data_IF_413771903895
#
_entry.id   IF_413771903895
#
_cell.length_a   1.000
_cell.length_b   1.000
_cell.length_c   1.000
_cell.angle_alpha   90.00
_cell.angle_beta   90.00
_cell.angle_gamma   90.00
#
_symmetry.space_group_name_H-M   'P 1'
#
loop_
_entity.id
_entity.type
_entity.pdbx_description
1 polymer ?
#
# COMPACT_ATOMS: atom_id res chain seq x y z
N UNK A 1 -39.46 -22.67 57.27
CA UNK A 1 -39.11 -22.17 55.37
C UNK A 1 -37.82 -22.02 54.93
N UNK A 2 -37.55 -23.42 54.10
CA UNK A 2 -36.59 -23.86 53.49
C UNK A 2 -36.47 -22.86 52.27
N UNK A 3 -35.34 -22.25 52.44
CA UNK A 3 -35.28 -21.66 51.15
C UNK A 3 -33.92 -22.45 50.46
N UNK A 4 -34.16 -23.31 49.34
CA UNK A 4 -32.51 -24.14 48.60
C UNK A 4 -32.48 -23.37 47.49
N UNK A 5 -31.19 -22.59 47.54
CA UNK A 5 -30.87 -21.83 46.52
C UNK A 5 -29.64 -22.93 45.46
N UNK A 6 -30.43 -22.44 44.35
CA UNK A 6 -30.60 -23.56 42.73
C UNK A 6 -29.18 -23.41 42.59
N UNK A 7 -28.18 -24.40 42.69
CA UNK A 7 -27.28 -24.99 41.55
C UNK A 7 -26.05 -23.84 40.34
N UNK A 8 -25.11 -23.53 41.06
CA UNK A 8 -23.90 -23.61 40.11
C UNK A 8 -24.33 -24.56 39.10
N UNK A 9 -24.34 -23.83 38.00
CA UNK A 9 -23.87 -24.61 36.48
C UNK A 9 -23.12 -23.10 35.41
N UNK A 10 -21.99 -22.33 35.58
CA UNK A 10 -21.74 -22.11 34.35
C UNK A 10 -20.27 -23.03 34.12
N UNK A 11 -20.61 -23.65 33.06
CA UNK A 11 -19.97 -24.18 32.20
C UNK A 11 -18.44 -23.87 32.30
N UNK A 12 -17.03 -24.06 32.73
CA UNK A 12 -15.89 -24.45 31.79
C UNK A 12 -16.03 -25.10 30.64
N UNK A 13 -16.20 -24.32 29.30
CA UNK A 13 -15.57 -25.15 28.26
C UNK A 13 -14.13 -24.75 27.93
N UNK A 14 -13.09 -24.92 28.90
CA UNK A 14 -11.87 -25.83 28.10
C UNK A 14 -11.76 -25.82 26.71
N UNK A 15 -12.28 -25.79 25.30
CA UNK A 15 -11.89 -26.31 24.30
C UNK A 15 -10.71 -25.56 23.74
N UNK A 16 -9.94 -26.71 23.61
CA UNK A 16 -8.47 -26.70 23.01
C UNK A 16 -9.03 -26.17 21.75
N UNK A 17 -8.63 -24.75 21.10
CA UNK A 17 -8.08 -24.49 20.51
C UNK A 17 -6.94 -24.97 19.38
N UNK A 18 -7.07 -26.31 18.57
CA UNK A 18 -6.31 -26.12 17.68
C UNK A 18 -6.52 -25.21 16.80
N UNK A 19 -5.28 -24.67 16.49
CA UNK A 19 -5.36 -23.34 15.00
C UNK A 19 -5.56 -23.43 13.91
N UNK A 20 -7.52 -23.94 14.17
CA UNK A 20 -7.76 -23.76 12.33
C UNK A 20 -7.40 -22.33 12.20
N UNK A 21 -7.59 -22.18 11.06
CA UNK A 21 -7.02 -20.57 10.30
C UNK A 21 -7.92 -19.79 9.96
N UNK A 22 -9.69 -20.80 10.14
CA UNK A 22 -10.83 -20.38 9.70
C UNK A 22 -11.42 -19.17 10.66
N UNK A 23 -10.89 -19.90 12.49
CA UNK A 23 -11.61 -19.06 13.44
C UNK A 23 -11.34 -17.58 13.24
N UNK A 24 -9.69 -17.63 13.38
CA UNK A 24 -9.65 -16.15 13.27
C UNK A 24 -10.30 -14.97 12.79
N UNK A 25 -10.42 -15.61 11.39
CA UNK A 25 -11.50 -14.59 10.44
C UNK A 25 -12.79 -14.96 11.04
N UNK A 26 -13.19 -15.68 11.97
CA UNK A 26 -15.05 -15.66 12.32
C UNK A 26 -14.55 -14.46 13.60
N UNK A 27 -13.66 -14.46 14.18
CA UNK A 27 -13.64 -13.10 15.45
C UNK A 27 -13.14 -12.21 14.37
N UNK A 28 -12.56 -11.72 13.70
CA UNK A 28 -12.01 -10.57 12.84
C UNK A 28 -13.56 -9.97 12.20
N UNK A 29 -14.32 -11.02 11.95
CA UNK A 29 -15.70 -10.26 12.01
C UNK A 29 -16.38 -9.93 12.59
N UNK A 30 -16.50 -10.44 13.83
CA UNK A 30 -16.69 -9.91 15.29
C UNK A 30 -16.54 -8.54 15.98
N UNK A 31 -15.09 -8.28 15.74
CA UNK A 31 -13.95 -7.59 16.07
C UNK A 31 -14.31 -6.07 15.08
N UNK A 32 -14.76 -6.22 14.09
CA UNK A 32 -14.81 -4.93 13.10
C UNK A 32 -14.15 -4.66 12.15
N UNK A 33 -13.12 -5.92 12.13
CA UNK A 33 -12.18 -5.75 10.80
C UNK A 33 -12.47 -5.96 9.56
N UNK A 34 -13.80 -5.93 8.84
CA UNK A 34 -14.62 -6.55 8.10
C UNK A 34 -14.49 -5.54 7.36
N UNK A 35 -14.00 -3.67 7.70
CA UNK A 35 -14.45 -2.85 6.98
C UNK A 35 -13.17 -2.30 5.97
N UNK A 36 -12.21 -3.47 6.21
CA UNK A 36 -10.92 -3.55 5.29
C UNK A 36 -11.00 -4.40 4.13
N UNK A 37 -11.72 -5.67 3.94
CA UNK A 37 -12.09 -6.78 3.26
C UNK A 37 -12.68 -6.93 2.12
N UNK A 38 -13.00 -6.33 1.07
CA UNK A 38 -14.02 -6.08 0.11
C UNK A 38 -14.67 -7.03 0.18
N UNK A 39 -15.94 -6.77 -0.07
CA UNK A 39 -17.14 -7.77 -0.11
C UNK A 39 -16.81 -8.68 -1.37
N UNK A 40 -17.44 -9.56 -1.53
CA UNK A 40 -16.88 -10.96 -2.57
C UNK A 40 -15.58 -11.18 -2.80
N UNK A 41 -14.58 -11.34 -1.81
CA UNK A 41 -13.28 -12.26 -2.03
C UNK A 41 -13.56 -13.39 -1.76
N UNK A 42 -12.53 -14.05 -2.17
CA UNK A 42 -12.44 -15.65 -2.16
C UNK A 42 -10.68 -15.95 -1.70
N UNK A 43 -10.46 -17.41 -0.63
CA UNK A 43 -9.31 -17.10 -0.52
C UNK A 43 -8.34 -17.93 -1.04
N UNK A 44 -7.20 -17.42 -1.65
CA UNK A 44 -6.33 -17.90 -2.94
C UNK A 44 -5.78 -19.09 -1.84
N UNK A 45 -5.38 -20.63 -2.59
CA UNK A 45 -4.61 -21.38 -1.94
C UNK A 45 -3.08 -21.30 -1.30
N UNK A 46 -2.50 -21.37 -0.11
CA UNK A 46 -0.78 -21.20 -0.06
C UNK A 46 -1.05 -20.80 2.14
N UNK A 47 0.07 -20.61 2.43
CA UNK A 47 0.69 -19.83 3.66
C UNK A 47 0.44 -19.37 3.86
N UNK A 48 0.22 -17.79 2.76
CA UNK A 48 -0.14 -16.04 3.29
C UNK A 48 -1.39 -16.56 2.72
N UNK A 49 -2.03 -15.22 3.67
CA UNK A 49 -3.37 -14.39 3.90
C UNK A 49 -3.55 -14.05 2.70
N UNK A 50 -4.07 -14.36 1.57
CA UNK A 50 -3.79 -13.70 0.10
C UNK A 50 -5.95 -14.06 -0.17
N UNK A 51 -6.26 -13.21 -0.89
CA UNK A 51 -7.40 -12.98 -1.22
C UNK A 51 -7.85 -12.41 -2.99
N UNK A 52 -8.38 -13.00 -3.62
CA UNK A 52 -8.50 -12.42 -4.87
C UNK A 52 -10.39 -11.35 -4.69
N UNK A 53 -10.42 -10.59 -5.27
CA UNK A 53 -11.86 -10.46 -5.00
C UNK A 53 -12.31 -10.35 -6.30
N UNK A 54 -14.02 -10.60 -6.24
CA UNK A 54 -14.52 -10.52 -7.54
C UNK A 54 -15.05 -9.25 -8.16
N UNK A 55 -15.42 -8.98 -9.34
CA UNK A 55 -15.25 -7.65 -10.15
C UNK A 55 -16.73 -7.91 -11.03
N UNK A 56 -17.47 -6.71 -11.42
CA UNK A 56 -17.89 -7.10 -12.48
C UNK A 56 -17.69 -7.79 -13.68
N UNK A 57 -16.53 -7.59 -14.02
CA UNK A 57 -15.74 -7.43 -14.97
C UNK A 57 -14.96 -9.09 -14.64
N UNK A 58 -14.87 -10.05 -16.11
CA UNK A 58 -13.49 -10.49 -16.20
C UNK A 58 -11.98 -10.28 -15.72
N UNK A 59 -12.17 -10.62 -14.80
CA UNK A 59 -10.63 -10.51 -14.42
C UNK A 59 -9.45 -10.57 -15.20
N UNK A 60 -8.33 -10.20 -15.84
CA UNK A 60 -7.07 -10.70 -17.01
C UNK A 60 -6.03 -11.53 -16.14
N UNK A 61 -5.94 -11.23 -14.70
CA UNK A 61 -5.14 -12.77 -14.29
C UNK A 61 -6.00 -13.22 -13.26
N UNK A 62 -5.19 -14.42 -13.40
CA UNK A 62 -6.20 -15.73 -12.06
C UNK A 62 -5.04 -15.88 -11.47
N UNK A 63 -4.48 -15.72 -10.22
CA UNK A 63 -4.22 -16.37 -9.08
C UNK A 63 -4.76 -17.82 -8.72
N UNK A 64 -3.65 -18.96 -8.42
CA UNK A 64 -3.97 -20.58 -8.40
C UNK A 64 -3.32 -20.73 -6.76
N UNK A 65 -2.52 -20.02 -5.99
CA UNK A 65 -1.76 -19.96 -5.12
C UNK A 65 -0.88 -19.42 -4.55
N UNK A 66 -0.76 -18.43 -3.32
CA UNK A 66 0.56 -17.97 -3.15
C UNK A 66 1.07 -18.26 -1.79
N UNK A 67 2.45 -18.67 -2.02
CA UNK A 67 3.47 -19.53 -0.97
C UNK A 67 4.62 -18.11 -0.30
N UNK A 68 4.72 -18.43 1.10
CA UNK A 68 6.06 -18.30 1.53
C UNK A 68 7.02 -18.75 1.92
N UNK A 69 8.06 -18.54 1.76
CA UNK A 69 9.59 -19.47 2.34
C UNK A 69 9.43 -19.31 3.92
N UNK A 70 8.50 -18.34 4.36
CA UNK A 70 8.73 -18.28 5.99
C UNK A 70 7.25 -17.01 6.56
N UNK A 71 6.20 -17.86 7.41
CA UNK A 71 5.39 -16.71 7.62
C UNK A 71 5.04 -17.37 9.05
N UNK A 72 5.37 -16.10 9.95
CA UNK A 72 4.77 -14.48 9.58
C UNK A 72 6.39 -14.09 9.56
N UNK A 73 6.35 -13.03 8.67
CA UNK A 73 7.38 -12.49 8.03
C UNK A 73 8.54 -12.04 9.02
N UNK A 74 10.02 -11.98 8.80
CA UNK A 74 10.79 -11.38 10.01
C UNK A 74 10.96 -10.28 9.11
N UNK A 75 11.30 -9.26 10.11
CA UNK A 75 12.11 -7.98 9.59
C UNK A 75 13.28 -7.89 9.51
N UNK A 76 14.29 -7.22 8.83
CA UNK A 76 15.53 -6.74 8.32
C UNK A 76 15.77 -8.33 6.92
N UNK A 77 14.77 -9.38 7.21
CA UNK A 77 15.40 -10.96 6.39
C UNK A 77 14.21 -10.60 5.11
N UNK A 78 15.49 -11.28 4.52
CA UNK A 78 14.70 -11.94 2.96
C UNK A 78 13.72 -12.95 3.01
N UNK A 79 12.55 -12.83 2.45
CA UNK A 79 11.76 -13.73 2.17
C UNK A 79 11.34 -13.98 0.92
N UNK A 80 11.37 -15.34 0.19
CA UNK A 80 10.79 -15.58 -0.63
C UNK A 80 9.66 -16.11 -0.81
N UNK A 81 8.75 -15.22 -1.50
CA UNK A 81 7.29 -15.21 -1.98
C UNK A 81 7.08 -15.94 -3.39
N UNK A 82 6.59 -17.16 -3.53
CA UNK A 82 6.25 -17.83 -4.51
C UNK A 82 4.58 -17.37 -5.07
N UNK A 83 4.41 -17.67 -6.29
CA UNK A 83 3.11 -17.13 -6.82
C UNK A 83 2.56 -18.07 -7.73
N UNK A 84 1.47 -18.52 -8.14
CA UNK A 84 1.36 -19.43 -8.90
C UNK A 84 -0.02 -19.06 -9.84
N UNK A 85 -0.31 -18.52 -10.95
CA UNK A 85 -1.18 -17.93 -12.02
C UNK A 85 -1.33 -17.83 -12.93
N UNK A 86 -1.95 -17.54 -13.41
CA UNK A 86 -1.95 -17.50 -15.19
C UNK A 86 -2.91 -15.77 -15.55
N UNK A 87 -2.30 -15.68 -17.10
CA UNK A 87 -2.59 -14.10 -17.58
C UNK A 87 -4.15 -15.04 -18.60
N UNK A 88 -5.25 -14.59 -18.26
CA UNK A 88 -6.50 -15.10 -19.27
C UNK A 88 -6.46 -13.67 -20.24
N UNK A 89 -6.00 -12.69 -19.76
CA UNK A 89 -6.27 -11.64 -20.89
C UNK A 89 -5.09 -10.41 -20.87
N UNK A 90 -5.01 -9.96 -22.37
CA UNK A 90 -4.06 -8.86 -22.48
C UNK A 90 -4.15 -8.51 -20.85
N UNK A 91 -3.03 -7.89 -20.35
CA UNK A 91 -2.23 -6.86 -19.82
C UNK A 91 -1.58 -5.69 -20.86
N UNK A 92 -2.30 -4.35 -20.65
CA UNK A 92 -1.83 -3.52 -21.76
C UNK A 92 -0.32 -2.40 -21.12
N UNK A 93 0.35 -2.18 -22.00
CA UNK A 93 1.39 -0.77 -21.55
C UNK A 93 0.46 -0.05 -20.92
N UNK A 94 1.23 0.44 -19.76
CA UNK A 94 0.40 1.66 -19.06
C UNK A 94 -0.41 1.09 -18.00
N UNK A 95 -0.80 -0.36 -17.78
CA UNK A 95 -1.18 -0.48 -16.34
C UNK A 95 -1.05 0.11 -15.57
N UNK A 96 -1.85 0.20 -14.47
CA UNK A 96 -1.10 0.79 -13.09
C UNK A 96 -1.92 -0.09 -11.92
N UNK A 97 -1.44 0.18 -10.90
CA UNK A 97 -1.11 -0.67 -9.19
C UNK A 97 -1.89 0.77 -8.75
N UNK A 98 -3.22 0.56 -8.33
CA UNK A 98 -3.59 1.19 -6.78
C UNK A 98 -3.90 0.12 -5.72
N UNK A 99 -2.95 0.88 -5.00
CA UNK A 99 -2.80 0.24 -3.22
C UNK A 99 -2.92 0.51 -2.43
N UNK A 100 -3.33 0.32 -1.16
CA UNK A 100 -3.87 1.32 0.15
C UNK A 100 -3.29 -0.20 1.09
N UNK A 101 -2.36 0.11 1.86
CA UNK A 101 -1.82 -0.42 3.07
C UNK A 101 -2.55 0.47 4.39
N UNK A 102 -2.69 -0.90 5.68
CA UNK A 102 -3.47 -0.65 6.80
C UNK A 102 -2.35 -1.69 7.68
N UNK A 103 -2.10 -0.82 8.87
CA UNK A 103 -1.98 -1.24 10.22
C UNK A 103 -3.09 -1.02 10.84
N UNK A 104 -3.37 -1.83 11.19
CA UNK A 104 -4.81 -2.29 12.32
C UNK A 104 -5.84 -1.10 11.64
N UNK A 105 -6.31 0.23 12.20
CA UNK A 105 -7.64 1.12 11.36
C UNK A 105 -6.31 2.26 10.80
N UNK A 106 -5.30 2.32 10.72
CA UNK A 106 -4.79 3.20 10.06
C UNK A 106 -4.15 2.95 8.84
N UNK A 107 -4.77 4.36 8.10
CA UNK A 107 -4.02 4.07 6.59
C UNK A 107 -2.41 4.33 6.54
N UNK A 108 -1.36 3.48 6.61
CA UNK A 108 -0.25 3.67 6.40
C UNK A 108 0.35 4.13 5.02
N UNK A 109 -0.18 3.49 3.96
CA UNK A 109 0.08 3.86 2.56
C UNK A 109 -0.77 3.78 1.67
N UNK A 110 -0.92 4.88 0.78
CA UNK A 110 -1.72 4.87 -0.09
C UNK A 110 -1.02 5.23 -2.04
N UNK A 111 -1.31 4.57 -2.56
CA UNK A 111 -0.72 5.43 -4.01
C UNK A 111 -1.42 4.81 -5.31
N UNK A 112 -0.80 5.11 -6.31
CA UNK A 112 -1.17 4.74 -7.57
C UNK A 112 0.67 4.90 -8.50
N UNK A 113 0.82 3.10 -8.97
CA UNK A 113 1.78 3.02 -9.31
C UNK A 113 2.07 2.27 -10.96
N UNK A 114 2.75 2.71 -11.56
CA UNK A 114 2.73 2.21 -13.31
C UNK A 114 3.07 0.80 -13.07
N UNK A 115 2.08 0.10 -13.50
CA UNK A 115 2.69 -1.07 -13.03
C UNK A 115 3.84 -1.81 -13.94
N UNK A 116 3.73 -1.29 -15.01
CA UNK A 116 4.80 -1.65 -15.96
C UNK A 116 6.32 -1.80 -15.65
N UNK A 117 6.53 -0.03 -15.10
CA UNK A 117 7.94 -0.09 -14.24
C UNK A 117 8.33 -0.47 -13.40
N UNK A 118 7.03 -1.00 -12.39
CA UNK A 118 7.44 -1.75 -11.16
C UNK A 118 7.99 -2.99 -11.13
N UNK A 119 7.06 -3.78 -12.41
CA UNK A 119 7.70 -4.98 -13.18
C UNK A 119 9.32 -4.73 -13.21
N UNK A 120 9.64 -3.93 -14.47
CA UNK A 120 10.86 -3.55 -15.28
C UNK A 120 12.01 -3.11 -13.70
N UNK A 121 11.40 -2.32 -12.89
CA UNK A 121 12.44 -2.28 -12.01
C UNK A 121 12.70 -3.32 -10.95
N UNK A 122 11.58 -4.81 -10.63
CA UNK A 122 12.38 -5.64 -9.88
C UNK A 122 12.24 -7.06 -10.53
N UNK A 123 12.85 -6.46 -11.89
CA UNK A 123 12.72 -7.46 -12.91
C UNK A 123 11.72 -8.84 -13.10
N UNK A 124 10.49 -8.29 -13.09
CA UNK A 124 9.85 -9.34 -13.38
C UNK A 124 9.52 -9.38 -14.05
N UNK A 125 9.79 -10.40 -14.89
CA UNK A 125 9.32 -10.94 -16.38
C UNK A 125 10.39 -9.90 -17.27
N UNK A 126 9.42 -10.18 -19.00
CA UNK A 126 10.10 -8.91 -19.86
C UNK A 126 9.05 -7.76 -19.20
N UNK A 127 8.59 -7.50 -18.70
CA UNK A 127 7.84 -6.24 -18.35
C UNK A 127 6.28 -6.47 -19.09
N UNK A 128 5.40 -5.33 -19.02
CA UNK A 128 4.19 -4.99 -20.04
C UNK A 128 4.61 -5.08 -21.75
N UNK A 129 4.20 -5.15 -22.64
CA UNK A 129 2.59 -6.07 -22.19
C UNK A 129 2.73 -7.33 -22.05
N UNK A 130 1.47 -7.65 -21.12
CA UNK A 130 1.85 -9.63 -20.79
C UNK A 130 0.49 -10.36 -21.68
N UNK A 131 0.89 -11.30 -22.48
CA UNK A 131 0.26 -11.50 -23.34
C UNK A 131 -0.38 -12.98 -22.69
N UNK A 132 -1.92 -13.07 -23.19
CA UNK A 132 -2.15 -14.48 -22.29
C UNK A 132 -1.48 -15.82 -22.60
N UNK A 133 -1.77 -16.35 -21.25
CA UNK A 133 -0.64 -17.74 -21.00
C UNK A 133 -1.89 -18.67 -21.16
N UNK A 134 -1.41 -20.37 -21.89
CA UNK A 134 -2.42 -21.27 -21.58
C UNK A 134 -2.29 -21.96 -20.03
N UNK A 135 -1.24 -21.80 -19.64
CA UNK A 135 -1.19 -22.55 -18.29
C UNK A 135 -0.83 -21.76 -17.41
N UNK A 136 -0.53 -22.33 -16.23
CA UNK A 136 -0.08 -21.35 -15.27
C UNK A 136 1.09 -21.01 -14.86
N UNK A 137 1.60 -20.34 -14.31
CA UNK A 137 3.11 -19.60 -14.25
C UNK A 137 3.47 -19.88 -13.15
N UNK A 138 4.69 -20.18 -12.43
CA UNK A 138 4.82 -20.14 -11.34
C UNK A 138 5.87 -18.89 -10.66
N UNK A 139 5.92 -18.19 -10.27
CA UNK A 139 6.50 -17.04 -10.39
C UNK A 139 7.33 -17.18 -8.58
N UNK A 140 8.73 -16.73 -8.53
CA UNK A 140 9.42 -16.77 -7.05
C UNK A 140 10.46 -16.01 -7.25
N UNK A 141 9.76 -14.85 -6.12
CA UNK A 141 10.90 -13.66 -5.94
C UNK A 141 11.01 -13.73 -4.61
N UNK A 142 12.48 -13.16 -4.31
CA UNK A 142 13.12 -13.32 -2.83
C UNK A 142 12.84 -11.35 -2.69
N UNK A 143 12.03 -10.85 -1.43
CA UNK A 143 12.12 -9.87 -0.88
C UNK A 143 12.50 -9.54 0.20
N UNK A 144 13.53 -8.47 0.59
CA UNK A 144 13.75 -8.39 1.73
C UNK A 144 12.88 -7.33 2.75
N UNK A 145 12.60 -7.85 4.00
CA UNK A 145 11.51 -6.78 4.59
C UNK A 145 12.13 -5.87 5.02
N UNK A 146 12.52 -4.56 4.97
CA UNK A 146 13.32 -3.60 5.99
C UNK A 146 13.03 -3.91 7.32
N UNK A 147 14.32 -3.87 7.63
CA UNK A 147 14.20 -3.23 9.75
C UNK A 147 13.38 -2.95 10.69
N UNK A 148 13.17 -1.75 10.29
CA UNK A 148 12.06 -0.59 10.54
C UNK A 148 11.06 -0.86 10.49
N UNK A 149 10.42 -1.87 9.52
CA UNK A 149 8.85 -2.03 9.85
C UNK A 149 9.04 -2.76 11.50
N UNK A 150 7.23 -2.27 12.14
CA UNK A 150 7.58 -2.35 13.20
C UNK A 150 6.39 -3.68 13.38
N UNK A 151 6.14 -4.69 14.18
CA UNK A 151 5.62 -6.09 14.60
C UNK A 151 4.14 -5.30 14.32
N UNK A 152 3.23 -5.84 13.15
CA UNK A 152 2.00 -5.45 13.02
C UNK A 152 1.40 -6.45 12.35
N UNK A 153 0.19 -6.65 11.93
CA UNK A 153 -0.26 -7.07 10.79
C UNK A 153 -1.09 -6.24 9.79
N UNK A 154 -0.36 -6.13 8.83
CA UNK A 154 -0.84 -5.21 7.56
C UNK A 154 -1.77 -5.46 6.75
N UNK A 155 -2.93 -5.16 6.61
CA UNK A 155 -3.25 -4.88 5.58
C UNK A 155 -3.62 -4.37 4.07
N UNK A 156 -3.56 -5.28 2.99
CA UNK A 156 -2.99 -4.71 1.45
C UNK A 156 -4.53 -4.93 0.81
N UNK A 157 -4.83 -3.39 0.20
CA UNK A 157 -5.89 -3.54 -0.97
C UNK A 157 -5.33 -3.00 -2.13
N UNK A 158 -5.33 -3.97 -3.10
CA UNK A 158 -5.07 -3.57 -4.53
C UNK A 158 -5.84 -3.78 -5.45
N UNK A 159 -5.80 -3.08 -6.58
CA UNK A 159 -6.69 -3.66 -8.06
C UNK A 159 -5.40 -2.70 -9.12
N UNK A 160 -5.45 -3.78 -9.75
CA UNK A 160 -4.73 -3.61 -11.14
C UNK A 160 -5.47 -3.13 -11.96
N UNK A 161 -5.32 -1.92 -13.07
CA UNK A 161 -6.03 -1.33 -14.17
C UNK A 161 -5.28 -1.66 -15.62
N UNK A 162 -5.72 -1.66 -16.35
CA UNK A 162 -5.29 -1.25 -17.90
C UNK A 162 -5.66 -0.16 -18.08
N UNK A 163 -5.35 0.71 -18.70
CA UNK A 163 -5.28 2.35 -19.30
C UNK A 163 -6.71 2.62 -19.82
N UNK A 164 -7.09 1.69 -20.25
CA UNK A 164 -9.01 1.58 -20.25
C UNK A 164 -10.01 1.65 -19.47
N UNK A 165 -9.19 1.41 -18.09
CA UNK A 165 -10.04 1.33 -17.02
C UNK A 165 -10.40 0.19 -16.65
N UNK A 166 -10.10 -1.25 -17.74
CA UNK A 166 -10.51 -3.00 -17.68
C UNK A 166 -9.84 -3.08 -16.19
N UNK A 167 -10.40 -3.90 -15.60
CA UNK A 167 -10.08 -4.34 -14.08
C UNK A 167 -8.88 -5.82 -15.12
N UNK A 168 -7.88 -5.62 -14.28
CA UNK A 168 -6.84 -6.43 -14.49
C UNK A 168 -7.00 -7.60 -13.47
N UNK A 169 -6.94 -7.43 -12.09
CA UNK A 169 -7.61 -7.99 -10.94
C UNK A 169 -7.29 -7.08 -9.57
N UNK A 170 -8.52 -7.21 -8.82
CA UNK A 170 -8.34 -7.04 -7.44
C UNK A 170 -8.70 -7.82 -6.34
N UNK A 171 -7.65 -7.79 -5.66
CA UNK A 171 -6.73 -8.62 -4.51
C UNK A 171 -6.75 -7.76 -2.33
N UNK A 172 -6.68 -8.89 -2.19
CA UNK A 172 -6.59 -8.48 -0.77
C UNK A 172 -5.60 -9.16 0.22
N UNK A 173 -4.38 -8.65 1.00
CA UNK A 173 -3.56 -9.64 1.47
C UNK A 173 -3.31 -9.24 3.02
N UNK A 174 -3.28 -10.26 3.78
CA UNK A 174 -2.92 -10.14 5.12
C UNK A 174 -1.69 -10.43 5.60
N UNK A 175 -0.78 -9.26 5.90
CA UNK A 175 0.96 -9.92 6.20
C UNK A 175 0.63 -9.61 7.87
N UNK A 176 1.07 -10.56 8.57
CA UNK A 176 1.90 -10.69 9.79
C UNK A 176 3.38 -10.60 9.92
N UNK A 177 3.54 -9.27 10.27
CA UNK A 177 5.41 -8.95 10.28
C UNK A 177 5.87 -8.82 11.72
N UNK A 178 6.89 -9.87 12.07
CA UNK A 178 7.70 -9.97 13.35
C UNK A 178 8.78 -9.08 13.74
N UNK A 179 8.74 -8.07 13.90
CA UNK A 179 9.74 -6.89 14.20
C UNK A 179 10.34 -7.83 15.19
N UNK A 180 11.90 -6.50 15.98
CA UNK A 180 12.55 -6.76 16.93
C UNK A 180 12.09 -5.98 18.39
N UNK A 181 12.08 -6.39 19.02
CA UNK A 181 11.78 -5.35 20.50
C UNK A 181 12.49 -4.02 20.74
N UNK A 182 13.71 -3.73 20.01
CA UNK A 182 14.19 -2.99 19.89
C UNK A 182 13.73 -2.20 18.78
N UNK A 183 12.95 -2.37 17.63
CA UNK A 183 12.23 -1.24 16.22
C UNK A 183 10.90 -1.28 17.13
N UNK A 184 10.29 -2.15 17.41
CA UNK A 184 9.13 -1.70 18.19
C UNK A 184 9.05 -0.18 19.40
N UNK A 185 9.74 -0.66 19.89
CA UNK A 185 10.42 0.38 21.04
C UNK A 185 10.62 1.70 20.38
N UNK A 186 11.39 1.94 19.01
CA UNK A 186 11.96 3.04 18.45
C UNK A 186 10.42 3.00 17.73
N UNK A 187 9.64 2.49 17.45
CA UNK A 187 8.31 3.28 16.66
C UNK A 187 7.43 3.64 17.37
N UNK A 188 7.36 3.21 18.75
CA UNK A 188 6.04 3.75 19.76
C UNK A 188 6.96 5.00 20.29
N UNK A 189 7.90 5.26 20.49
CA UNK A 189 8.59 6.56 21.25
C UNK A 189 8.23 7.84 19.59
N UNK A 190 8.71 7.26 18.68
CA UNK A 190 9.06 7.86 17.64
C UNK A 190 7.53 8.56 17.21
N UNK A 191 6.22 7.87 17.50
CA UNK A 191 4.56 7.82 17.44
C UNK A 191 4.46 9.01 18.82
N UNK A 192 4.88 8.86 19.47
CA UNK A 192 4.61 9.74 21.14
C UNK A 192 5.05 11.22 20.50
N UNK A 193 6.30 11.14 20.42
CA UNK A 193 7.31 12.68 20.00
C UNK A 193 6.43 13.53 19.16
N UNK A 194 5.49 12.27 17.93
CA UNK A 194 5.18 12.98 16.65
C UNK A 194 3.43 13.55 17.43
N UNK A 195 2.92 12.99 18.20
CA UNK A 195 1.80 12.89 18.94
C UNK A 195 1.79 14.33 19.76
N UNK A 196 2.70 14.38 20.45
CA UNK A 196 3.09 15.17 21.92
C UNK A 196 3.28 16.93 20.59
N UNK A 197 4.13 16.90 19.41
CA UNK A 197 4.14 18.00 18.30
C UNK A 197 2.82 18.13 17.86
N UNK A 198 2.02 17.65 17.52
CA UNK A 198 0.76 17.44 16.85
C UNK A 198 -0.13 18.20 18.18
N UNK A 199 0.06 17.62 19.31
CA UNK A 199 -0.56 18.40 20.49
C UNK A 199 -0.25 19.99 20.71
N UNK A 200 1.09 19.83 20.47
CA UNK A 200 1.83 21.45 20.85
C UNK A 200 1.03 22.23 19.35
N UNK A 201 1.20 21.70 18.17
CA UNK A 201 0.81 23.04 16.88
C UNK A 201 -0.76 22.96 17.10
N UNK A 202 -1.34 21.94 17.80
CA UNK A 202 -3.14 22.62 17.82
C UNK A 202 -3.47 23.59 18.71
N UNK A 203 -2.57 23.56 20.09
CA UNK A 203 -2.34 24.88 21.04
C UNK A 203 -2.11 26.05 20.72
N UNK A 204 -0.82 25.97 19.57
CA UNK A 204 -0.56 27.15 19.17
C UNK A 204 -1.62 27.67 18.26
N UNK A 205 -2.33 26.76 17.16
CA UNK A 205 -2.72 27.35 16.43
C UNK A 205 -4.28 27.81 16.96
N UNK A 206 -4.61 27.50 18.22
CA UNK A 206 -5.51 27.37 19.32
C UNK A 206 -5.93 29.15 19.99
N UNK A 207 -4.72 29.36 20.67
CA UNK A 207 -3.96 30.10 20.76
C UNK A 207 -3.47 31.93 19.88
N UNK A 208 -3.25 31.77 18.37
CA UNK A 208 -3.05 32.31 17.74
C UNK A 208 -4.47 32.39 17.18
N UNK A 209 -5.81 31.75 17.10
CA UNK A 209 -6.77 31.79 16.62
C UNK A 209 -7.59 33.26 17.89
N UNK A 210 -7.21 33.24 19.21
CA UNK A 210 -7.92 33.95 20.29
C UNK A 210 -7.29 35.05 20.40
N UNK A 211 -5.96 35.14 19.88
CA UNK A 211 -5.07 36.16 20.01
C UNK A 211 -5.55 37.46 18.69
N UNK A 212 -5.98 36.47 17.82
CA UNK A 212 -6.75 37.37 16.62
C UNK A 212 -8.16 37.90 17.18
N UNK A 213 -8.91 37.11 17.53
CA UNK A 213 -10.04 37.40 18.05
C UNK A 213 -9.89 38.45 18.85
N UNK A 214 -9.74 38.54 19.93
CA UNK A 214 -8.69 39.49 20.73
C UNK A 214 -8.37 40.66 20.21
N UNK A 215 -7.88 41.05 18.70
CA UNK A 215 -7.44 42.03 18.09
C UNK A 215 -8.21 42.50 17.70
N UNK A 216 -9.30 41.76 16.69
CA UNK A 216 -10.79 42.36 16.11
C UNK A 216 -11.65 43.07 16.59
N UNK A 217 -11.67 42.33 18.38
CA UNK A 217 -12.55 43.08 19.05
C UNK A 217 -12.05 43.97 19.61
N UNK A 218 -10.74 44.41 19.91
CA UNK A 218 -10.04 45.47 20.52
C UNK A 218 -10.04 46.88 19.35
N UNK A 219 -10.09 46.64 17.91
CA UNK A 219 -10.13 47.45 17.03
C UNK A 219 -11.47 48.32 16.46
N UNK A 220 -12.59 47.74 17.17
CA UNK A 220 -13.63 48.18 17.18
C UNK A 220 -15.18 47.62 16.44
N UNK A 221 -15.69 46.43 17.31
CA UNK A 221 -16.95 46.51 16.61
C UNK A 221 -17.69 47.18 15.83
N UNK A 222 -17.44 47.67 14.81
CA UNK A 222 -18.82 48.95 13.82
C UNK A 222 -18.80 47.74 12.52
N UNK A 223 -19.04 46.66 12.80
CA UNK A 223 -19.88 46.02 11.54
C UNK A 223 -20.96 45.06 12.03
N UNK A 224 -22.41 45.09 12.71
CA UNK A 224 -23.19 44.54 12.40
C UNK A 224 -24.07 43.68 11.44
N UNK A 225 -24.40 42.99 11.60
CA UNK A 225 -25.39 42.38 10.33
C UNK A 225 -25.21 42.81 8.87
N UNK A 226 -24.57 41.86 7.90
CA UNK A 226 -25.77 41.21 7.09
C UNK A 226 -24.89 40.11 6.50
N UNK A 227 -25.52 39.16 6.58
CA UNK A 227 -24.82 37.85 5.72
C UNK A 227 -25.69 36.40 6.32
N UNK A 228 -27.26 36.42 6.32
CA UNK A 228 -27.57 35.26 5.98
C UNK A 228 -28.24 34.85 4.46
N UNK A 229 -28.00 34.14 3.81
CA UNK A 229 -27.87 33.53 2.64
C UNK A 229 -27.05 33.29 1.55
N UNK A 230 -26.10 32.70 1.34
CA UNK A 230 -26.16 31.75 -0.12
C UNK A 230 -25.79 30.23 0.39
N UNK A 231 -26.62 29.36 0.39
CA UNK A 231 -26.28 28.05 0.27
C UNK A 231 -26.80 27.73 -1.35
N UNK A 232 -25.79 28.37 -2.22
CA UNK A 232 -25.16 27.15 -3.50
C UNK A 232 -23.88 26.15 -3.24
N UNK A 233 -24.00 25.07 -3.42
CA UNK A 233 -23.12 24.42 -3.47
C UNK A 233 -22.31 24.14 -4.67
N UNK A 234 -21.45 25.05 -4.24
CA UNK A 234 -19.91 24.51 -4.82
C UNK A 234 -19.71 23.78 -5.22
N UNK A 235 -19.02 22.96 -5.94
CA UNK A 235 -18.66 21.47 -6.07
C UNK A 235 -17.20 21.66 -5.52
N UNK A 236 -16.57 20.97 -4.42
CA UNK A 236 -15.16 21.10 -3.87
C UNK A 236 -14.35 21.19 -5.10
N UNK A 237 -13.52 21.98 -5.17
CA UNK A 237 -12.43 22.29 -5.92
C UNK A 237 -11.02 21.33 -5.55
N UNK A 238 -11.04 20.46 -6.19
CA UNK A 238 -9.94 19.06 -6.19
C UNK A 238 -8.44 19.82 -5.80
N UNK A 239 -7.96 19.49 -4.71
CA UNK A 239 -6.73 20.56 -4.04
C UNK A 239 -4.93 20.38 -5.15
N UNK A 240 -5.27 19.70 -6.24
CA UNK A 240 -4.79 20.16 -7.00
C UNK A 240 -4.89 20.05 -8.13
N UNK A 241 -4.55 20.74 -9.41
CA UNK A 241 -4.81 20.54 -11.09
C UNK A 241 -3.98 20.03 -11.91
N UNK A 242 -3.37 19.28 -12.37
CA UNK A 242 -2.56 18.85 -13.18
C UNK A 242 -2.73 18.73 -14.41
N UNK A 243 -2.28 19.21 -15.23
CA UNK A 243 -2.06 19.36 -16.78
C UNK A 243 -1.08 19.19 -17.36
N UNK A 244 -1.29 17.80 -18.02
CA UNK A 244 0.07 17.41 -18.94
C UNK A 244 -0.60 17.76 -20.80
N UNK A 245 0.37 18.78 -21.53
CA UNK A 245 0.29 18.73 -22.46
C UNK A 245 1.60 19.02 -23.46
N UNK A 246 1.58 18.18 -24.35
CA UNK A 246 2.85 18.59 -25.28
C UNK A 246 4.26 18.57 -24.40
N UNK A 247 4.25 17.49 -23.32
CA UNK A 247 5.51 17.05 -22.36
C UNK A 247 5.64 18.23 -21.35
N UNK A 248 4.65 19.44 -21.39
CA UNK A 248 4.86 20.24 -20.23
C UNK A 248 3.64 19.69 -19.01
N UNK A 249 4.15 19.76 -17.57
CA UNK A 249 3.35 19.40 -16.47
C UNK A 249 2.75 20.97 -16.06
N UNK A 250 1.75 21.30 -16.01
CA UNK A 250 1.16 22.71 -15.08
C UNK A 250 0.75 22.18 -13.87
N UNK A 251 1.39 22.40 -12.87
CA UNK A 251 0.79 22.11 -11.40
C UNK A 251 0.32 23.37 -10.98
N UNK A 252 -0.66 23.22 -10.76
CA UNK A 252 -1.53 24.77 -9.55
C UNK A 252 -2.20 24.23 -8.45
N UNK A 253 -1.29 24.60 -7.31
CA UNK A 253 -1.70 24.60 -5.74
C UNK A 253 -0.67 25.16 -4.79
N UNK A 254 -1.15 25.50 -3.84
CA UNK A 254 -0.53 25.68 -2.69
C UNK A 254 0.31 25.30 -2.60
N UNK A 255 2.53 25.14 -2.22
CA UNK A 255 3.02 24.30 -2.21
C UNK A 255 3.47 23.43 -3.39
N UNK A 256 2.85 24.09 -4.83
CA UNK A 256 3.48 23.64 -6.57
C UNK A 256 4.83 23.71 -6.35
N UNK A 257 5.32 24.67 -6.45
CA UNK A 257 6.72 24.99 -6.03
C UNK A 257 8.06 24.45 -6.07
N UNK A 258 7.49 23.34 -4.01
CA UNK A 258 8.27 22.86 -3.47
C UNK A 258 8.48 21.45 -4.25
N UNK A 259 7.60 20.76 -4.82
CA UNK A 259 7.37 19.43 -5.58
C UNK A 259 8.08 19.82 -7.06
N UNK A 260 8.33 20.44 -7.92
CA UNK A 260 8.83 20.94 -8.74
C UNK A 260 10.60 20.81 -8.05
N UNK A 261 10.89 21.08 -7.49
CA UNK A 261 12.49 21.31 -7.12
C UNK A 261 12.87 19.73 -6.33
N UNK A 262 11.55 19.25 -5.80
CA UNK A 262 12.24 18.02 -5.49
C UNK A 262 12.17 16.79 -7.07
N UNK A 263 11.13 17.28 -7.94
CA UNK A 263 11.04 16.36 -8.76
C UNK A 263 12.78 16.54 -9.99
N UNK A 264 12.62 18.20 -10.01
CA UNK A 264 14.21 18.50 -10.67
C UNK A 264 15.87 17.30 -9.62
N UNK A 265 16.07 17.23 -8.78
CA UNK A 265 16.65 16.91 -7.71
C UNK A 265 16.64 15.42 -8.24
N UNK A 266 15.52 14.77 -8.40
CA UNK A 266 15.07 13.25 -8.66
C UNK A 266 15.95 13.29 -9.74
N UNK A 267 15.58 14.08 -11.22
CA UNK A 267 15.82 14.07 -12.18
C UNK A 267 17.69 13.76 -12.41
N UNK A 268 17.99 14.56 -11.81
CA UNK A 268 19.83 14.36 -11.85
C UNK A 268 20.63 13.22 -11.07
N UNK A 269 19.90 13.08 -10.34
CA UNK A 269 20.27 11.05 -10.42
C UNK A 269 20.23 10.51 -11.34
N UNK A 270 19.28 10.07 -12.34
CA UNK A 270 19.20 9.28 -13.36
C UNK A 270 20.58 9.50 -14.50
N UNK A 271 20.94 10.47 -14.58
CA UNK A 271 22.31 10.84 -15.48
C UNK A 271 23.94 10.32 -14.69
N UNK A 272 23.74 10.40 -13.71
CA UNK A 272 25.10 9.78 -13.07
C UNK A 272 25.21 8.12 -13.37
N UNK A 273 23.68 7.21 -13.20
CA UNK A 273 24.12 5.57 -13.23
C UNK A 273 23.83 5.15 -14.99
N UNK A 274 23.50 6.30 -15.63
CA UNK A 274 23.61 5.71 -17.05
C UNK A 274 25.35 6.08 -17.55
N UNK A 275 25.84 6.33 -17.06
CA UNK A 275 27.61 6.85 -17.31
C UNK A 275 28.06 5.22 -16.82
N UNK A 276 28.26 4.73 -15.57
CA UNK A 276 28.73 3.30 -15.18
C UNK A 276 28.75 2.12 -15.73
N UNK A 277 27.23 2.03 -16.27
CA UNK A 277 27.10 1.16 -17.15
C UNK A 277 27.65 0.76 -18.48
N UNK A 278 27.92 1.99 -19.37
CA UNK A 278 28.36 2.20 -20.47
C UNK A 278 29.83 1.50 -20.42
N UNK A 279 30.85 1.49 -19.29
CA UNK A 279 31.83 1.05 -19.57
C UNK A 279 31.94 -0.40 -18.91
N UNK A 280 31.04 -0.75 -18.48
CA UNK A 280 30.94 -2.30 -18.02
C UNK A 280 30.62 -3.32 -19.46
N UNK A 281 29.93 -2.54 -20.74
CA UNK A 281 29.79 -3.40 -21.51
C UNK A 281 30.74 -3.19 -22.80
N UNK A 282 30.97 -2.14 -22.67
CA UNK A 282 32.17 -2.44 -23.82
C UNK A 282 33.75 -3.37 -23.36
N UNK A 283 33.71 -3.82 -22.17
CA UNK A 283 35.05 -4.43 -21.76
C UNK A 283 34.06 -6.00 -22.07
N UNK A 284 32.98 -6.26 -21.66
CA UNK A 284 32.50 -7.52 -22.12
C UNK A 284 32.83 -8.07 -23.84
N UNK A 285 32.62 -7.72 -24.37
CA UNK A 285 32.56 -7.94 -25.87
C UNK A 285 33.91 -8.21 -26.76
N UNK A 286 34.59 -7.91 -25.61
CA UNK A 286 36.29 -7.86 -26.17
C UNK A 286 37.02 -9.62 -25.68
N UNK A 287 36.21 -10.81 -25.24
CA UNK A 287 36.50 -11.45 -25.57
C UNK A 287 35.98 -13.11 -26.03
N UNK A 288 34.86 -12.85 -26.92
CA UNK A 288 34.48 -14.13 -27.69
C UNK A 288 35.29 -13.93 -28.91
N UNK A 289 36.61 -14.73 -29.40
CA UNK A 289 37.24 -15.27 -30.39
C UNK A 289 37.00 -16.66 -30.63
N UNK A 290 36.24 -17.59 -31.69
CA UNK A 290 36.29 -18.60 -32.00
C UNK A 290 37.18 -19.25 -31.79
N UNK A 291 37.33 -20.07 -31.51
CA UNK A 291 38.61 -21.22 -31.61
C UNK A 291 38.07 -21.93 -32.45
N UNK A 292 38.83 -22.72 -33.98
CA UNK A 292 39.03 -23.09 -34.91
C UNK A 292 39.46 -24.61 -34.29
N UNK A 293 38.60 -25.74 -34.25
CA UNK A 293 39.27 -27.16 -34.16
C UNK A 293 39.65 -27.11 -35.53
N UNK A 294 41.02 -28.01 -36.13
CA UNK A 294 41.08 -28.80 -37.16
C UNK A 294 41.27 -30.09 -36.63
N UNK A 295 40.57 -30.98 -38.04
CA UNK A 295 41.28 -32.93 -37.52
C UNK A 295 40.29 -33.50 -36.47
#
# INVERSE_FOLDING_TARGET
MKLLSIASAVCLATATLAADSNIEFILSKFLGLDSFVPKNCHAVPGNVKFLVCDRPDPQAINISAVDSSVYPFPAGKEVEIEIVGRVDHVVQEGAYLNVSVYSGFHQVHAGVHPLCNLMKQHKIGKGCPLKPTKKDIRFKRKVTIPDWIPSARYFVLGTIYNPDKTDVISFSGQYDVKGTPETDAEYHKKRQEEDQRRHLERLANDKAKEEQRLKEEAEGGSKAEDAAQDESAGEPEEPYTVKVEDGNVEIKGEHAEQLLDLAEEAAGIAEELISEQQQHEADAEKTDAPVHDEL
#
